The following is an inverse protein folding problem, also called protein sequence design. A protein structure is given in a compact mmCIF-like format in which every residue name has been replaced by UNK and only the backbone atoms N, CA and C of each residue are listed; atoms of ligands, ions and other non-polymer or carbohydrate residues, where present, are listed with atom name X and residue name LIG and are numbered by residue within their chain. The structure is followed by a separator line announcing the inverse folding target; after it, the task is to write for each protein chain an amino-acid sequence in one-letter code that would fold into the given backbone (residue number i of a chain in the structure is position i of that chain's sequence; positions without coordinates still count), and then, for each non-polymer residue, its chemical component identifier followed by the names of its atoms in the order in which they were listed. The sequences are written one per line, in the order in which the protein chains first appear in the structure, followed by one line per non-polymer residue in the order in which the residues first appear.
data_IF_091174972132
#
_entry.id   IF_091174972132
#
_cell.length_a   1.000
_cell.length_b   1.000
_cell.length_c   1.000
_cell.angle_alpha   90.00
_cell.angle_beta   90.00
_cell.angle_gamma   90.00
#
_symmetry.space_group_name_H-M   'P 1'
#
loop_
_entity.id
_entity.type
_entity.pdbx_description
1 polymer ?
#
# COMPACT_ATOMS: atom_id res chain seq x y z
N UNK A 1 12.26 -20.45 -6.62
CA UNK A 1 11.33 -19.35 -6.92
C UNK A 1 11.77 -18.58 -8.10
N UNK A 2 10.99 -18.17 -9.06
CA UNK A 2 11.18 -17.40 -9.85
C UNK A 2 10.90 -16.04 -10.40
N UNK A 3 11.62 -15.48 -8.74
CA UNK A 3 11.70 -13.99 -8.97
C UNK A 3 12.44 -13.26 -9.64
N UNK A 4 12.07 -12.34 -10.23
CA UNK A 4 12.99 -11.69 -11.33
C UNK A 4 12.81 -10.07 -11.35
N UNK A 5 13.81 -10.03 -11.85
CA UNK A 5 14.59 -8.20 -11.43
C UNK A 5 14.78 -7.73 -13.24
N UNK A 6 13.91 -6.90 -13.92
CA UNK A 6 13.85 -6.47 -14.99
C UNK A 6 14.04 -5.03 -15.54
N UNK A 7 14.02 -4.67 -16.27
CA UNK A 7 14.21 -3.21 -16.69
C UNK A 7 15.56 -2.71 -15.95
N UNK A 8 15.19 -1.00 -15.67
CA UNK A 8 16.11 -0.42 -15.28
C UNK A 8 15.83 -0.82 -12.80
N UNK A 9 15.77 -1.41 -12.92
CA UNK A 9 14.95 -2.21 -11.59
C UNK A 9 16.51 -2.29 -10.66
N UNK A 10 17.04 -1.84 -9.79
CA UNK A 10 18.22 -2.15 -8.74
C UNK A 10 18.02 -2.82 -7.34
N UNK A 11 18.44 -3.99 -7.46
CA UNK A 11 18.77 -4.62 -6.13
C UNK A 11 20.34 -4.30 -5.18
N UNK A 12 20.72 -4.34 -4.33
CA UNK A 12 21.46 -3.99 -3.84
C UNK A 12 22.02 -3.96 -2.39
N UNK A 13 22.79 -3.78 -1.72
CA UNK A 13 22.85 -4.13 -0.42
C UNK A 13 22.83 -5.69 -0.02
N UNK A 14 22.09 -5.51 1.20
CA UNK A 14 21.20 -7.27 1.88
C UNK A 14 20.18 -7.55 1.11
N UNK A 15 19.24 -6.77 0.61
CA UNK A 15 17.98 -6.83 0.03
C UNK A 15 18.12 -8.53 -0.69
N UNK A 16 16.84 -8.87 -0.37
CA UNK A 16 16.56 -9.76 -0.84
C UNK A 16 14.70 -10.42 -1.96
N UNK A 17 15.08 -10.78 -3.06
CA UNK A 17 14.00 -11.10 -3.73
C UNK A 17 13.80 -12.27 -4.56
N UNK A 18 12.74 -12.94 -3.60
CA UNK A 18 12.85 -14.60 -3.72
C UNK A 18 11.63 -15.04 -3.97
N UNK A 19 10.94 -16.41 -4.18
CA UNK A 19 9.24 -16.70 -4.84
C UNK A 19 9.63 -16.41 -5.99
N UNK A 20 8.16 -15.51 -6.21
CA UNK A 20 7.80 -15.09 -7.49
C UNK A 20 7.53 -13.79 -7.67
N UNK A 21 8.73 -13.38 -7.09
CA UNK A 21 8.39 -11.37 -6.78
C UNK A 21 8.81 -10.91 -7.80
N UNK A 22 8.32 -10.35 -8.47
CA UNK A 22 8.87 -9.02 -9.85
C UNK A 22 9.56 -7.77 -9.42
N UNK A 23 10.72 -7.60 -9.89
CA UNK A 23 10.68 -6.23 -9.20
C UNK A 23 11.62 -5.73 -11.27
N UNK A 24 10.73 -4.08 -11.32
CA UNK A 24 11.15 -3.96 -12.58
C UNK A 24 10.88 -2.24 -13.01
N UNK A 25 10.58 -1.82 -14.18
CA UNK A 25 10.99 -0.61 -14.29
C UNK A 25 12.00 0.13 -13.80
N UNK A 26 12.00 1.19 -12.86
CA UNK A 26 12.84 1.96 -11.70
C UNK A 26 12.84 1.73 -10.75
N UNK A 27 12.53 0.36 -10.43
CA UNK A 27 12.36 0.28 -8.61
C UNK A 27 13.74 -0.01 -8.42
N UNK A 28 13.76 0.68 -7.28
CA UNK A 28 14.88 0.38 -6.04
C UNK A 28 14.48 -0.55 -4.70
N UNK A 29 15.56 -1.66 -4.64
CA UNK A 29 15.28 -2.10 -3.68
C UNK A 29 16.72 -2.33 -3.07
N UNK A 30 16.40 -1.97 -1.46
CA UNK A 30 17.90 -2.04 -0.97
C UNK A 30 17.63 -2.10 0.67
N UNK A 31 19.34 -1.91 1.33
CA UNK A 31 19.49 -2.35 2.26
C UNK A 31 18.93 -3.60 3.37
N UNK A 32 18.46 -4.06 4.09
CA UNK A 32 18.40 -5.18 3.94
C UNK A 32 16.61 -5.28 3.90
N UNK A 33 16.24 -4.80 3.01
CA UNK A 33 14.84 -5.34 2.64
C UNK A 33 14.04 -6.64 1.86
N UNK A 34 12.86 -7.12 1.63
CA UNK A 34 12.74 -8.01 1.42
C UNK A 34 11.60 -8.27 0.62
N UNK A 35 11.58 -8.60 -0.51
CA UNK A 35 10.39 -8.77 -1.61
C UNK A 35 10.14 -10.22 -1.86
N UNK A 36 9.45 -10.93 -1.51
CA UNK A 36 8.71 -12.20 -1.12
C UNK A 36 7.18 -12.53 -2.03
N UNK A 37 7.26 -13.73 -2.19
CA UNK A 37 5.42 -14.31 -2.56
C UNK A 37 5.78 -14.03 -3.90
N UNK A 38 4.35 -13.69 -4.68
CA UNK A 38 3.84 -12.95 -5.63
C UNK A 38 4.03 -11.28 -5.64
N UNK A 39 4.83 -10.94 -4.85
CA UNK A 39 4.76 -9.08 -4.68
C UNK A 39 5.20 -8.79 -5.85
N UNK A 40 5.31 -7.22 -6.05
CA UNK A 40 5.50 -6.42 -7.48
C UNK A 40 6.00 -5.30 -6.56
N UNK A 41 7.00 -4.81 -6.80
CA UNK A 41 7.83 -3.49 -7.21
C UNK A 41 8.29 -3.20 -8.37
N UNK A 42 7.52 -1.51 -8.69
CA UNK A 42 7.88 -1.35 -9.89
C UNK A 42 7.22 0.45 -10.37
N UNK A 43 7.63 0.72 -11.59
CA UNK A 43 7.58 2.14 -11.52
C UNK A 43 8.91 3.01 -10.96
N UNK A 44 8.74 3.48 -9.98
CA UNK A 44 9.97 4.45 -9.66
C UNK A 44 9.73 4.43 -7.59
N UNK A 45 9.40 3.14 -7.47
CA UNK A 45 8.80 2.75 -6.66
C UNK A 45 10.49 2.35 -5.53
N UNK A 46 10.56 2.45 -4.60
CA UNK A 46 11.19 2.20 -3.52
C UNK A 46 11.21 1.69 -2.12
N UNK A 47 11.99 0.20 -1.71
CA UNK A 47 11.45 -0.33 -0.55
C UNK A 47 13.25 -0.68 -0.33
N UNK A 48 13.11 -0.16 1.05
CA UNK A 48 14.57 -0.21 1.60
C UNK A 48 14.40 -0.01 3.51
N UNK A 49 15.46 0.09 4.01
CA UNK A 49 15.60 -0.45 5.52
C UNK A 49 15.51 -1.84 5.79
N UNK A 50 14.51 -2.19 6.40
CA UNK A 50 13.98 -3.54 7.46
C UNK A 50 12.82 -4.00 6.72
N UNK A 51 12.36 -3.58 5.63
CA UNK A 51 10.83 -3.43 5.21
C UNK A 51 10.83 -4.33 4.25
N UNK A 52 9.32 -5.25 4.51
CA UNK A 52 9.41 -6.23 3.78
C UNK A 52 7.66 -6.01 2.56
N UNK A 53 7.97 -6.74 1.59
CA UNK A 53 6.79 -6.76 0.47
C UNK A 53 6.45 -8.13 0.06
N UNK A 54 5.09 -8.89 0.78
CA UNK A 54 5.00 -10.07 0.06
C UNK A 54 3.87 -9.93 -0.19
N UNK A 55 2.79 -11.59 -0.41
CA UNK A 55 1.68 -12.14 -0.71
C UNK A 55 1.76 -11.47 -1.82
N UNK A 56 0.52 -11.13 -2.06
CA UNK A 56 0.40 -10.46 -3.62
C UNK A 56 0.39 -8.93 -3.88
N UNK A 57 1.10 -8.53 -2.74
CA UNK A 57 1.43 -6.66 -2.73
C UNK A 57 1.68 -6.11 -3.88
N UNK A 58 1.66 -5.13 -3.74
CA UNK A 58 2.15 -4.24 -5.36
C UNK A 58 2.41 -3.04 -4.91
N UNK A 59 3.82 -2.42 -5.04
CA UNK A 59 4.20 -1.19 -4.48
C UNK A 59 4.69 -0.36 -5.87
N UNK A 60 4.16 0.79 -6.40
CA UNK A 60 4.32 1.32 -7.58
C UNK A 60 3.85 3.18 -7.29
N UNK A 61 4.35 4.02 -8.52
CA UNK A 61 4.87 5.03 -8.48
C UNK A 61 5.59 5.54 -8.34
N UNK A 62 5.72 6.59 -7.26
CA UNK A 62 6.95 6.83 -6.56
C UNK A 62 6.64 6.60 -4.54
N UNK A 63 6.04 5.53 -4.72
CA UNK A 63 6.02 5.38 -2.94
C UNK A 63 6.95 4.65 -2.56
N UNK A 64 7.38 5.43 -1.30
CA UNK A 64 8.58 4.78 -0.55
C UNK A 64 7.72 3.53 0.78
N UNK A 65 8.45 2.51 0.78
CA UNK A 65 8.31 1.61 1.62
C UNK A 65 9.82 1.31 2.64
N UNK A 66 9.63 1.68 3.84
CA UNK A 66 10.66 1.79 4.53
C UNK A 66 10.35 1.43 5.78
N UNK A 67 11.93 1.40 6.57
CA UNK A 67 11.62 1.54 8.22
C UNK A 67 11.62 0.00 8.32
N UNK A 68 10.32 -0.50 9.30
CA UNK A 68 10.37 -1.81 9.63
C UNK A 68 8.71 -2.09 9.10
N UNK A 69 8.60 -1.36 7.61
CA UNK A 69 7.11 -1.04 7.28
C UNK A 69 7.37 -3.22 6.51
N UNK A 70 5.72 -3.74 6.98
CA UNK A 70 5.10 -4.75 6.37
C UNK A 70 4.20 -4.77 5.35
N UNK A 71 4.38 -4.51 4.22
CA UNK A 71 3.23 -4.56 3.02
C UNK A 71 2.49 -5.72 2.25
N UNK A 72 1.92 -6.06 2.85
CA UNK A 72 1.35 -8.04 2.66
C UNK A 72 -0.14 -7.91 1.92
N UNK A 73 -0.29 -9.14 1.74
CA UNK A 73 -1.77 -9.64 1.54
C UNK A 73 -1.78 -9.17 0.20
N UNK A 74 -3.06 -8.61 -0.29
CA UNK A 74 -3.64 -7.89 -1.41
C UNK A 74 -3.53 -6.40 -1.85
N UNK A 75 -2.45 -5.86 -0.73
CA UNK A 75 -2.17 -4.48 -0.49
C UNK A 75 -1.69 -3.93 -2.08
N UNK A 76 -2.05 -2.43 -1.65
CA UNK A 76 -1.68 -1.79 -3.05
C UNK A 76 -1.40 -0.35 -2.51
N UNK A 77 -0.32 -0.17 -2.99
CA UNK A 77 0.87 1.18 -2.14
C UNK A 77 1.40 1.42 -3.68
N UNK A 78 0.46 3.08 -3.96
CA UNK A 78 1.10 3.35 -5.33
C UNK A 78 1.06 4.92 -4.75
N UNK A 79 1.32 6.16 -6.19
CA UNK A 79 1.70 7.49 -6.36
C UNK A 79 2.14 7.86 -5.17
N UNK A 80 2.35 8.98 -4.43
CA UNK A 80 3.54 9.19 -3.19
C UNK A 80 3.60 8.82 -2.22
N UNK A 81 2.73 7.46 -1.75
CA UNK A 81 3.05 6.92 -0.95
C UNK A 81 4.34 7.04 0.13
N UNK A 82 3.99 6.92 1.03
CA UNK A 82 5.38 7.15 2.46
C UNK A 82 4.93 6.02 3.75
N UNK A 83 5.68 5.04 3.18
CA UNK A 83 4.86 3.85 4.18
C UNK A 83 6.19 3.45 5.35
N UNK A 84 6.64 3.51 6.50
CA UNK A 84 7.25 3.37 7.20
C UNK A 84 7.21 2.56 8.28
N UNK A 85 6.00 2.44 8.53
CA UNK A 85 5.84 1.31 9.40
C UNK A 85 4.30 0.42 9.10
N UNK A 86 4.33 -0.22 10.13
CA UNK A 86 2.60 -0.99 10.15
C UNK A 86 1.37 0.14 10.47
N UNK A 87 1.66 0.98 10.46
CA UNK A 87 0.86 1.73 11.07
C UNK A 87 0.44 3.60 9.77
N UNK A 88 1.33 2.94 8.80
CA UNK A 88 0.99 4.28 7.99
C UNK A 88 -0.01 3.56 6.80
N UNK A 89 -0.27 2.06 6.35
CA UNK A 89 -1.27 1.84 6.11
C UNK A 89 -2.21 0.47 6.59
N UNK A 90 -3.33 0.57 6.04
CA UNK A 90 -4.37 -0.51 6.22
C UNK A 90 -4.88 -0.97 5.00
N UNK A 91 -5.74 -1.97 5.42
CA UNK A 91 -6.34 -3.02 4.29
C UNK A 91 -7.70 -3.15 4.56
N UNK A 92 -8.95 -3.06 3.71
CA UNK A 92 -10.17 -3.44 4.27
C UNK A 92 -10.31 -4.69 3.13
N UNK A 93 -10.93 -5.85 3.12
CA UNK A 93 -11.86 -7.01 2.29
C UNK A 93 -12.84 -7.30 2.75
N UNK A 94 -13.86 -7.47 1.53
CA UNK A 94 -15.07 -8.10 1.82
C UNK A 94 -16.01 -7.28 1.74
N UNK A 95 -16.04 -6.00 1.35
CA UNK A 95 -16.70 -5.12 1.16
C UNK A 95 -17.39 -4.86 -0.49
N UNK A 96 -18.34 -4.27 -0.46
CA UNK A 96 -18.96 -3.53 -1.65
C UNK A 96 -19.34 -5.20 -2.41
N UNK A 97 -19.67 -5.32 -4.15
CA UNK A 97 -20.13 -6.00 -4.84
C UNK A 97 -19.32 -7.16 -5.16
N UNK A 98 -18.33 -6.67 -5.28
CA UNK A 98 -17.02 -7.12 -5.54
C UNK A 98 -15.74 -8.06 -5.00
N UNK A 99 -16.09 -7.03 -3.21
CA UNK A 99 -15.51 -8.04 -1.93
C UNK A 99 -13.85 -7.57 -2.50
N UNK A 100 -13.84 -6.57 -2.92
CA UNK A 100 -12.59 -5.99 -3.35
C UNK A 100 -11.77 -5.91 -2.48
N UNK A 101 -10.35 -6.23 -2.01
CA UNK A 101 -8.98 -5.19 -1.36
C UNK A 101 -9.10 -3.54 -1.76
N UNK A 102 -9.70 -2.84 -0.51
CA UNK A 102 -9.39 -1.77 -0.41
C UNK A 102 -8.24 -0.93 0.73
N UNK A 103 -6.98 -0.76 0.30
CA UNK A 103 -5.74 -0.60 0.60
C UNK A 103 -5.85 1.43 0.76
N UNK A 104 -5.58 1.61 2.31
CA UNK A 104 -5.73 3.01 2.73
C UNK A 104 -3.83 3.12 3.17
N UNK A 105 -3.41 4.41 3.22
CA UNK A 105 -1.56 4.76 3.43
C UNK A 105 -1.11 5.95 3.50
N UNK A 106 -0.31 6.51 4.19
CA UNK A 106 -0.20 7.70 4.58
C UNK A 106 0.85 7.96 2.91
N UNK A 107 0.45 9.25 2.02
CA UNK A 107 0.88 10.00 1.50
C UNK A 107 2.16 10.92 1.39
N UNK A 108 2.91 11.38 0.72
CA UNK A 108 3.69 12.45 1.24
C UNK A 108 3.95 13.74 2.20
N UNK A 109 2.16 13.85 2.17
CA UNK A 109 2.09 14.95 2.73
C UNK A 109 0.98 14.67 4.03
N UNK A 110 1.52 13.76 3.98
CA UNK A 110 0.79 13.04 5.52
C UNK A 110 -1.31 12.90 5.32
N UNK A 111 -1.77 12.99 4.34
CA UNK A 111 -2.75 12.75 3.30
C UNK A 111 -2.94 11.29 3.38
N UNK A 112 -4.09 10.85 3.69
CA UNK A 112 -4.94 9.61 3.64
C UNK A 112 -4.95 9.23 1.97
N UNK A 113 -4.49 8.42 1.74
CA UNK A 113 -4.47 7.96 0.41
C UNK A 113 -5.01 6.81 0.49
N UNK A 114 -6.28 6.11 -0.93
CA UNK A 114 -6.93 5.12 -0.82
C UNK A 114 -6.78 4.48 -2.16
N UNK A 115 -6.55 3.29 -2.50
CA UNK A 115 -6.97 2.13 -3.61
C UNK A 115 -8.02 1.71 -3.43
N UNK A 116 -8.95 1.84 -4.25
CA UNK A 116 -10.27 1.09 -4.54
C UNK A 116 -10.65 0.07 -5.62
N UNK A 117 -10.19 -0.88 -6.01
CA UNK A 117 -10.52 -0.69 -7.04
C UNK A 117 -9.59 -0.45 -8.63
N UNK A 118 -10.35 0.39 -9.33
CA UNK A 118 -10.29 1.40 -10.27
C UNK A 118 -9.61 3.14 -9.26
N UNK A 119 -10.12 3.32 -8.54
CA UNK A 119 -10.35 4.38 -7.74
C UNK A 119 -8.82 4.41 -7.34
N UNK A 120 -8.34 5.74 -7.03
CA UNK A 120 -7.45 6.01 -6.87
C UNK A 120 -6.97 7.74 -6.34
N UNK A 121 -6.92 7.83 -5.52
CA UNK A 121 -7.31 9.35 -4.36
C UNK A 121 -6.81 9.64 -2.87
N UNK A 122 -7.37 10.57 -2.66
CA UNK A 122 -7.42 10.69 -1.35
C UNK A 122 -8.51 10.52 -0.88
N UNK A 123 -8.51 10.46 1.17
CA UNK A 123 -10.32 9.90 1.22
C UNK A 123 -11.46 10.75 1.27
N UNK A 124 -10.92 12.25 0.67
CA UNK A 124 -11.93 13.19 0.42
C UNK A 124 -12.73 12.76 -0.79
N UNK A 125 -11.93 12.30 -1.81
CA UNK A 125 -12.19 11.77 -3.30
C UNK A 125 -13.09 10.78 -2.82
N UNK A 126 -12.66 9.79 -1.97
CA UNK A 126 -13.07 8.47 -2.40
C UNK A 126 -14.26 8.74 -1.36
N UNK A 127 -14.75 9.18 -0.35
CA UNK A 127 -16.24 9.69 -0.01
C UNK A 127 -17.12 10.42 -1.06
N UNK A 128 -16.58 11.07 -1.38
CA UNK A 128 -17.21 11.95 -2.91
C UNK A 128 -17.54 10.56 -3.66
N UNK A 129 -16.67 10.03 -4.51
CA UNK A 129 -16.96 8.97 -5.17
C UNK A 129 -17.99 7.93 -4.82
N UNK A 130 -17.92 7.34 -3.44
CA UNK A 130 -18.79 6.85 -2.87
C UNK A 130 -19.83 6.99 -3.24
N UNK A 131 -20.53 8.52 -2.60
CA UNK A 131 -21.74 8.97 -2.43
C UNK A 131 -22.23 9.43 -4.35
N UNK A 132 -21.25 9.02 -4.76
CA UNK A 132 -22.30 9.44 -6.39
C UNK A 132 -22.25 8.40 -6.98
N UNK A 133 -21.83 7.02 -6.77
CA UNK A 133 -21.75 5.87 -7.63
C UNK A 133 -22.17 4.94 -6.31
N UNK A 134 -22.31 4.65 -5.12
CA UNK A 134 -22.76 4.08 -4.28
C UNK A 134 -24.29 4.39 -3.75
N UNK A 135 -25.44 3.22 -3.15
CA UNK A 135 -26.41 3.63 -2.39
C UNK A 135 -26.36 2.52 -1.20
N UNK A 136 -26.91 2.59 -0.48
CA UNK A 136 -27.75 1.99 0.43
C UNK A 136 -26.77 1.55 1.30
N UNK A 137 -26.75 0.03 1.64
CA UNK A 137 -25.70 -0.28 2.74
C UNK A 137 -24.26 -0.09 1.97
N UNK A 138 -23.91 -0.41 1.24
CA UNK A 138 -22.43 -0.47 0.68
C UNK A 138 -22.30 0.56 0.59
N UNK A 139 -22.71 2.16 -0.19
CA UNK A 139 -22.45 3.08 0.61
C UNK A 139 -21.86 3.79 2.01
N UNK A 140 -23.05 3.21 3.10
CA UNK A 140 -22.81 3.40 4.64
C UNK A 140 -21.70 2.60 4.98
N UNK A 141 -21.50 1.43 4.24
CA UNK A 141 -20.19 0.56 5.18
C UNK A 141 -18.83 1.15 4.75
N UNK A 142 -19.06 1.52 3.33
CA UNK A 142 -17.59 2.39 3.09
C UNK A 142 -17.59 3.57 3.31
N UNK A 143 -18.49 4.20 3.57
CA UNK A 143 -18.56 5.67 4.27
C UNK A 143 -18.11 5.44 5.53
N UNK A 144 -18.20 4.43 6.70
CA UNK A 144 -17.98 4.24 7.99
C UNK A 144 -16.13 3.84 7.90
N UNK A 145 -16.41 3.26 6.54
CA UNK A 145 -14.80 2.57 6.98
C UNK A 145 -13.96 3.89 6.35
N UNK A 146 -14.12 4.62 5.61
CA UNK A 146 -13.69 6.12 5.56
C UNK A 146 -13.39 7.01 6.92
N UNK A 147 -14.90 7.11 7.69
CA UNK A 147 -14.58 7.32 9.12
C UNK A 147 -13.89 6.86 9.68
N UNK A 148 -13.59 5.12 9.92
CA UNK A 148 -12.86 4.59 10.52
C UNK A 148 -11.29 4.62 10.27
N UNK A 149 -10.81 5.20 9.31
CA UNK A 149 -9.78 5.03 8.53
C UNK A 149 -8.71 6.54 8.87
N UNK A 150 -10.17 7.61 8.62
CA UNK A 150 -9.27 9.11 9.28
C UNK A 150 -8.85 9.05 10.79
N UNK A 151 -9.71 8.39 11.54
CA UNK A 151 -9.46 8.12 12.72
C UNK A 151 -8.28 7.92 13.09
N UNK A 152 -8.39 6.30 12.23
CA UNK A 152 -6.80 5.58 12.60
C UNK A 152 -5.72 6.05 11.90
N UNK A 153 -5.40 6.83 11.09
CA UNK A 153 -4.57 7.62 10.54
C UNK A 153 -4.55 9.46 11.23
N UNK A 154 -5.13 9.80 12.03
CA UNK A 154 -4.97 11.03 12.44
C UNK A 154 -5.14 11.12 14.06
N UNK A 155 -5.55 9.89 14.90
CA UNK A 155 -5.25 9.68 16.21
C UNK A 155 -3.89 9.58 16.45
N UNK A 156 -3.03 10.56 17.35
CA UNK A 156 -1.89 10.83 17.79
C UNK A 156 -2.27 9.65 18.87
N UNK A 157 -1.42 8.44 18.78
CA UNK A 157 -1.59 7.60 19.83
C UNK A 157 -0.70 8.36 21.07
N UNK A 158 -1.67 8.98 21.97
CA UNK A 158 -1.07 9.03 23.23
C UNK A 158 -0.87 7.56 23.95
N UNK A 159 0.02 7.11 23.29
CA UNK A 159 0.62 5.83 24.09
C UNK A 159 1.18 6.26 25.14
N UNK A 160 0.39 6.33 26.48
CA UNK A 160 0.50 5.21 27.75
C UNK A 160 -0.20 4.51 28.03
N UNK A 161 0.85 3.30 27.61
CA UNK A 161 1.01 1.94 28.21
C UNK A 161 2.00 1.52 28.37
#
# INVERSE_FOLDING_TARGET
GDARVYGDAWVHGNAKVFGNAEVYDNAKVYGDAKVFGNAKVYGNARVYGNAWVSGDARVSGDAWVSGNAWVSGNARVSGNARVSGDADYALVQGFGTEFRCTTFYRGKNKKIMVNCGCFHGDLEGFRKQVKETRNGKIAKEYLMIADLMEYHFTSEDSSNE
#
